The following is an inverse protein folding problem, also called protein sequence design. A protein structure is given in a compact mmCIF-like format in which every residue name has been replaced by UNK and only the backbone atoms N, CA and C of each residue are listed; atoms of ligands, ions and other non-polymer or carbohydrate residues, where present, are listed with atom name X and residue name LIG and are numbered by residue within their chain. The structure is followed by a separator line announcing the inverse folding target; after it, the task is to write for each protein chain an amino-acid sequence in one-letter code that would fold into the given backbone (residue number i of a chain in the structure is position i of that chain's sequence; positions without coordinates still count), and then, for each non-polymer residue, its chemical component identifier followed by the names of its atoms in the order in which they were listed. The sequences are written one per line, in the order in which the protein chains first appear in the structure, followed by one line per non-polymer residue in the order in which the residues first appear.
data_IF_083973145941
#
_entry.id   IF_083973145941
#
_cell.length_a   1.000
_cell.length_b   1.000
_cell.length_c   1.000
_cell.angle_alpha   90.00
_cell.angle_beta   90.00
_cell.angle_gamma   90.00
#
_symmetry.space_group_name_H-M   'P 1'
#
loop_
_entity.id
_entity.type
_entity.pdbx_description
1 polymer ?
#
# COMPACT_ATOMS: atom_id res chain seq x y z
N UNK A 1 -11.62 -9.84 -1.10
CA UNK A 1 -12.62 -9.21 -0.17
C UNK A 1 -10.79 -8.67 0.79
N UNK A 2 -11.06 -8.15 1.46
CA UNK A 2 -9.92 -7.66 2.66
C UNK A 2 -9.29 -8.44 3.31
N UNK A 3 -10.82 -9.04 3.89
CA UNK A 3 -10.97 -10.05 4.98
C UNK A 3 -11.53 -11.09 4.94
N UNK A 4 -11.34 -12.23 5.46
CA UNK A 4 -13.12 -13.46 4.76
C UNK A 4 -12.50 -14.02 6.21
N UNK A 5 -14.06 -14.48 6.82
CA UNK A 5 -14.26 -15.12 7.97
C UNK A 5 -15.47 -16.78 7.65
N UNK A 6 -15.08 -17.65 8.42
CA UNK A 6 -15.68 -18.94 8.75
C UNK A 6 -15.71 -19.29 9.80
N UNK A 7 -17.20 -19.98 9.85
CA UNK A 7 -17.77 -20.56 11.53
C UNK A 7 -16.98 -21.52 11.91
N UNK A 8 -16.44 -22.27 12.83
CA UNK A 8 -15.90 -23.39 13.20
C UNK A 8 -16.50 -24.73 12.61
N UNK A 9 -18.04 -24.90 12.37
CA UNK A 9 -18.97 -25.60 11.90
C UNK A 9 -19.13 -25.66 10.70
N UNK A 10 -18.72 -24.63 9.80
CA UNK A 10 -19.27 -24.78 8.49
C UNK A 10 -17.87 -25.71 7.72
N UNK A 11 -18.58 -26.43 6.55
CA UNK A 11 -17.73 -27.06 5.29
C UNK A 11 -17.82 -26.51 4.27
N UNK A 12 -16.60 -26.40 3.50
CA UNK A 12 -16.71 -26.34 2.26
C UNK A 12 -16.52 -27.59 1.11
N UNK A 13 -17.24 -27.54 0.55
CA UNK A 13 -16.55 -28.50 -0.90
C UNK A 13 -16.46 -28.63 -1.95
N UNK A 14 -15.21 -28.73 -2.21
CA UNK A 14 -14.69 -28.76 -3.89
C UNK A 14 -14.41 -29.98 -4.32
N UNK A 15 -15.09 -29.63 -5.76
CA UNK A 15 -15.41 -30.41 -6.75
C UNK A 15 -14.83 -30.17 -8.03
N UNK A 16 -14.30 -30.92 -9.38
CA UNK A 16 -14.06 -30.62 -10.29
C UNK A 16 -16.17 -30.03 -11.39
N UNK A 17 -15.82 -29.04 -12.34
CA UNK A 17 -16.94 -28.91 -13.43
C UNK A 17 -16.82 -29.98 -13.11
N UNK A 18 -18.98 -30.05 -12.95
CA UNK A 18 -19.48 -31.43 -13.94
C UNK A 18 -20.08 -30.61 -14.92
N UNK A 19 -20.25 -31.96 -15.92
CA UNK A 19 -21.16 -32.10 -17.16
C UNK A 19 -22.55 -33.41 -17.40
N UNK A 20 -23.95 -32.74 -17.24
CA UNK A 20 -24.48 -33.78 -17.36
C UNK A 20 -25.07 -34.18 -18.80
N UNK A 21 -25.33 -35.16 -18.99
CA UNK A 21 -26.03 -35.46 -20.11
C UNK A 21 -25.80 -35.69 -21.62
N UNK A 22 -25.95 -36.22 -22.54
CA UNK A 22 -26.15 -36.56 -23.92
C UNK A 22 -24.77 -35.30 -24.51
N UNK A 23 -23.16 -35.89 -24.27
CA UNK A 23 -22.31 -35.11 -25.31
C UNK A 23 -22.08 -35.88 -26.21
N UNK A 24 -22.68 -35.44 -27.63
CA UNK A 24 -21.72 -36.02 -28.69
C UNK A 24 -20.76 -35.13 -29.18
N UNK A 25 -19.91 -35.95 -28.63
CA UNK A 25 -18.42 -36.15 -29.33
C UNK A 25 -17.59 -34.48 -29.84
N UNK A 26 -18.23 -32.94 -30.29
CA UNK A 26 -17.55 -31.98 -30.09
C UNK A 26 -16.11 -31.67 -29.24
N UNK A 27 -15.22 -31.51 -30.06
CA UNK A 27 -13.76 -31.22 -29.07
C UNK A 27 -14.03 -29.69 -28.31
N UNK A 28 -14.97 -29.05 -29.33
CA UNK A 28 -15.10 -27.44 -28.49
C UNK A 28 -16.08 -27.79 -27.13
N UNK A 29 -16.64 -28.57 -27.05
CA UNK A 29 -16.94 -29.01 -25.58
C UNK A 29 -16.17 -28.87 -24.05
N UNK A 30 -15.30 -29.82 -24.63
CA UNK A 30 -14.28 -30.21 -23.84
C UNK A 30 -13.43 -29.45 -23.67
N UNK A 31 -13.15 -27.71 -24.45
CA UNK A 31 -12.10 -27.16 -24.49
C UNK A 31 -12.98 -25.88 -23.88
N UNK A 32 -13.71 -25.95 -23.81
CA UNK A 32 -14.68 -24.73 -23.22
C UNK A 32 -15.01 -25.31 -21.34
N UNK A 33 -14.80 -26.69 -21.33
CA UNK A 33 -14.91 -27.11 -19.45
C UNK A 33 -13.70 -26.89 -19.13
N UNK A 34 -12.43 -27.07 -19.95
CA UNK A 34 -10.59 -26.72 -19.63
C UNK A 34 -11.21 -25.08 -19.54
N UNK A 35 -11.35 -24.29 -19.75
CA UNK A 35 -11.22 -23.07 -19.82
C UNK A 35 -12.45 -22.75 -18.60
N UNK A 36 -13.46 -23.12 -18.49
CA UNK A 36 -14.10 -22.52 -17.19
C UNK A 36 -13.17 -23.13 -16.01
N UNK A 37 -12.96 -24.57 -15.94
CA UNK A 37 -11.91 -25.06 -14.92
C UNK A 37 -10.63 -23.90 -14.42
N UNK A 38 -9.57 -23.79 -15.46
CA UNK A 38 -8.46 -22.95 -15.74
C UNK A 38 -9.06 -21.79 -14.77
N UNK A 39 -10.42 -21.12 -15.45
CA UNK A 39 -10.56 -19.95 -15.00
C UNK A 39 -11.28 -19.54 -13.39
N UNK A 40 -11.76 -20.42 -13.18
CA UNK A 40 -11.96 -20.60 -11.24
C UNK A 40 -11.07 -21.15 -10.46
N UNK A 41 -10.15 -21.67 -11.02
CA UNK A 41 -8.96 -22.09 -10.14
C UNK A 41 -7.78 -20.42 -10.28
N UNK A 42 -7.95 -20.10 -11.02
CA UNK A 42 -7.00 -18.91 -11.68
C UNK A 42 -8.04 -17.62 -10.11
N UNK A 43 -9.46 -17.85 -10.61
CA UNK A 43 -9.95 -16.46 -9.39
C UNK A 43 -10.02 -16.95 -8.31
N UNK A 44 -9.73 -18.43 -7.93
CA UNK A 44 -9.40 -18.36 -6.69
C UNK A 44 -8.58 -18.22 -5.75
N UNK A 45 -7.16 -18.85 -6.70
CA UNK A 45 -5.71 -18.44 -5.79
C UNK A 45 -5.50 -17.15 -6.36
N UNK A 46 -6.04 -16.28 -6.52
CA UNK A 46 -5.85 -14.58 -6.89
C UNK A 46 -6.70 -13.99 -6.01
N UNK A 47 -7.70 -14.73 -4.94
CA UNK A 47 -8.19 -14.10 -4.15
C UNK A 47 -9.00 -14.80 -2.64
N UNK A 48 -7.43 -15.64 -2.62
CA UNK A 48 -7.05 -16.60 -1.55
C UNK A 48 -5.49 -16.88 -1.32
N UNK A 49 -5.64 -17.32 -0.37
CA UNK A 49 -3.87 -17.60 -0.19
C UNK A 49 -3.79 -18.81 -0.13
N UNK A 50 -4.61 -19.56 -1.41
CA UNK A 50 -4.11 -21.27 -1.48
C UNK A 50 -3.02 -21.28 -2.78
N UNK A 51 -2.20 -22.40 -2.46
CA UNK A 51 -1.66 -22.17 -3.61
C UNK A 51 -2.44 -23.34 -4.84
N UNK A 52 -2.26 -22.84 -6.28
CA UNK A 52 -2.76 -23.77 -7.08
C UNK A 52 -2.35 -24.95 -7.22
N UNK A 53 -1.10 -25.39 -6.71
CA UNK A 53 -1.05 -26.94 -6.59
C UNK A 53 -2.01 -27.66 -5.32
N UNK A 54 -2.25 -26.54 -4.69
CA UNK A 54 -3.27 -27.69 -3.35
C UNK A 54 -4.23 -27.44 -3.91
N UNK A 55 -5.35 -26.66 -4.23
CA UNK A 55 -6.21 -26.36 -4.89
C UNK A 55 -6.71 -28.08 -5.89
N UNK A 56 -5.98 -27.91 -7.30
CA UNK A 56 -6.23 -28.62 -7.79
C UNK A 56 -5.91 -30.47 -7.34
N UNK A 57 -4.99 -30.22 -5.98
CA UNK A 57 -5.43 -31.82 -4.82
C UNK A 57 -6.61 -31.71 -4.65
N UNK A 58 -7.06 -30.92 -4.09
CA UNK A 58 -8.42 -30.99 -3.11
C UNK A 58 -9.20 -31.14 -3.99
N UNK A 59 -9.27 -30.38 -4.97
CA UNK A 59 -10.63 -30.65 -6.66
C UNK A 59 -10.05 -32.39 -7.18
N UNK A 60 -9.06 -32.53 -7.40
CA UNK A 60 -8.76 -34.29 -7.77
C UNK A 60 -8.66 -35.12 -6.85
N UNK A 61 -8.81 -34.96 -5.38
CA UNK A 61 -9.02 -35.82 -4.85
C UNK A 61 -9.85 -36.95 -4.76
N UNK A 62 -9.91 -38.05 -4.21
CA UNK A 62 -10.46 -39.38 -4.47
C UNK A 62 -10.51 -39.48 -3.06
N UNK A 63 -11.43 -39.19 -2.06
CA UNK A 63 -11.11 -39.80 -0.37
C UNK A 63 -12.76 -39.39 0.28
N UNK A 64 -13.06 -38.01 0.02
CA UNK A 64 -14.07 -37.48 1.24
C UNK A 64 -15.46 -37.51 0.47
N UNK A 65 -15.79 -37.58 -0.72
CA UNK A 65 -17.29 -37.94 -1.01
C UNK A 65 -17.32 -39.32 -1.48
N UNK A 66 -18.12 -39.55 -0.99
CA UNK A 66 -18.53 -41.26 -1.35
C UNK A 66 -19.01 -42.00 -2.58
N UNK A 67 -19.07 -41.13 -3.31
CA UNK A 67 -20.11 -41.05 -4.63
C UNK A 67 -19.01 -39.93 -5.94
N UNK A 68 -18.15 -39.01 -5.67
CA UNK A 68 -17.67 -38.36 -6.30
C UNK A 68 -16.35 -38.04 -6.15
N UNK A 69 -15.21 -37.23 -7.13
CA UNK A 69 -13.70 -36.84 -7.10
C UNK A 69 -14.38 -35.60 -6.06
N UNK A 70 -13.39 -35.02 -4.86
CA UNK A 70 -13.75 -33.77 -4.48
C UNK A 70 -13.46 -34.22 -2.93
N UNK A 71 -13.18 -32.76 -2.56
CA UNK A 71 -12.91 -32.70 -0.97
C UNK A 71 -13.88 -32.24 -0.37
N UNK A 72 -14.42 -32.56 1.06
CA UNK A 72 -15.28 -31.79 1.45
C UNK A 72 -14.38 -31.08 2.97
N UNK A 73 -14.22 -29.94 3.01
CA UNK A 73 -12.82 -29.38 3.99
C UNK A 73 -14.03 -28.80 5.52
N UNK A 74 -13.44 -28.87 6.52
CA UNK A 74 -14.21 -28.34 7.88
C UNK A 74 -13.61 -27.01 7.90
N UNK A 75 -14.15 -25.77 8.36
CA UNK A 75 -14.04 -24.54 8.51
C UNK A 75 -12.63 -24.20 9.40
N UNK A 76 -11.72 -25.53 9.82
CA UNK A 76 -10.50 -25.22 10.30
C UNK A 76 -9.63 -25.25 9.22
N UNK A 77 -9.87 -26.10 8.18
CA UNK A 77 -8.96 -26.43 6.97
C UNK A 77 -9.11 -25.80 6.15
N UNK A 78 -10.19 -24.64 6.34
CA UNK A 78 -10.55 -23.55 4.92
C UNK A 78 -9.46 -22.74 5.45
N UNK A 79 -8.89 -22.18 6.55
CA UNK A 79 -8.30 -21.25 6.79
C UNK A 79 -6.72 -22.13 6.90
N UNK A 80 -6.48 -22.97 6.91
CA UNK A 80 -5.05 -23.78 7.04
C UNK A 80 -4.88 -24.15 5.77
N UNK A 81 -5.38 -24.28 4.88
CA UNK A 81 -5.23 -24.13 3.45
C UNK A 81 -5.29 -22.93 2.88
N UNK A 82 -5.56 -21.82 3.50
CA UNK A 82 -5.31 -20.23 3.46
C UNK A 82 -6.75 -19.88 1.93
N UNK A 83 -8.00 -20.79 1.92
CA UNK A 83 -9.08 -20.26 2.00
C UNK A 83 -9.88 -19.55 2.09
N UNK A 84 -9.71 -19.10 3.27
CA UNK A 84 -10.49 -18.07 4.25
C UNK A 84 -9.36 -17.73 5.35
N UNK A 85 -9.49 -16.39 5.80
CA UNK A 85 -8.41 -15.86 6.33
C UNK A 85 -8.15 -16.14 8.11
N UNK A 86 -9.94 -16.23 8.69
CA UNK A 86 -9.59 -16.25 9.76
C UNK A 86 -10.70 -17.09 10.27
N UNK A 87 -10.71 -18.03 11.53
CA UNK A 87 -12.08 -18.52 11.81
C UNK A 87 -12.55 -17.27 12.93
N UNK A 88 -14.62 -17.49 12.70
CA UNK A 88 -15.02 -16.51 13.33
C UNK A 88 -16.43 -16.34 12.98
N UNK A 89 -17.50 -15.86 13.97
CA UNK A 89 -18.40 -15.47 13.48
C UNK A 89 -19.26 -14.42 13.28
N UNK A 90 -19.97 -13.91 13.16
CA UNK A 90 -20.87 -12.35 12.86
C UNK A 90 -20.11 -11.43 13.87
N UNK A 91 -20.26 -11.90 14.76
CA UNK A 91 -19.59 -10.54 15.84
C UNK A 91 -18.34 -10.49 15.56
N UNK A 92 -17.23 -11.25 15.53
CA UNK A 92 -15.77 -11.28 14.98
C UNK A 92 -15.95 -10.50 13.83
N UNK A 93 -16.78 -10.91 12.05
CA UNK A 93 -16.92 -10.01 11.43
C UNK A 93 -17.01 -8.79 11.63
N UNK A 94 -17.80 -8.63 12.31
CA UNK A 94 -18.60 -6.97 12.59
C UNK A 94 -17.47 -6.29 13.40
N UNK A 95 -16.74 -6.77 14.45
CA UNK A 95 -15.75 -6.12 14.85
C UNK A 95 -14.76 -5.51 13.83
N UNK A 96 -14.19 -6.71 13.12
CA UNK A 96 -13.31 -6.26 12.40
C UNK A 96 -13.90 -5.34 11.18
N UNK A 97 -15.34 -4.95 11.11
CA UNK A 97 -15.71 -4.07 10.19
C UNK A 97 -15.12 -2.64 10.36
N UNK A 98 -15.93 -2.87 12.37
CA UNK A 98 -15.81 -1.33 12.85
C UNK A 98 -14.53 -1.06 12.58
N UNK A 99 -13.29 -1.76 12.99
CA UNK A 99 -11.84 -1.72 13.39
C UNK A 99 -11.63 -0.78 11.81
N UNK A 100 -11.68 -1.70 10.86
CA UNK A 100 -11.53 -1.22 9.52
C UNK A 100 -12.42 0.35 9.19
N UNK A 101 -13.28 0.67 9.64
CA UNK A 101 -14.01 2.37 9.64
C UNK A 101 -13.53 3.33 10.35
N UNK A 102 -13.06 2.74 11.05
CA UNK A 102 -12.21 3.77 12.49
C UNK A 102 -10.67 3.93 11.84
N UNK A 103 -10.00 2.87 11.29
CA UNK A 103 -8.89 3.45 10.59
C UNK A 103 -8.84 3.88 9.19
N UNK A 104 -10.06 3.65 8.74
CA UNK A 104 -10.36 4.47 7.69
C UNK A 104 -10.26 6.04 7.98
N UNK A 105 -10.93 6.58 8.80
CA UNK A 105 -11.32 7.70 9.54
C UNK A 105 -10.40 8.63 9.77
N UNK A 106 -9.47 7.75 10.81
CA UNK A 106 -8.00 7.67 11.04
C UNK A 106 -6.92 8.43 10.24
N UNK A 107 -7.62 7.63 9.09
CA UNK A 107 -6.34 7.72 8.10
C UNK A 107 -6.53 9.06 7.33
N UNK A 108 -7.92 9.48 7.07
CA UNK A 108 -8.42 10.16 6.68
C UNK A 108 -7.94 11.81 7.61
N UNK A 109 -8.48 11.74 8.73
CA UNK A 109 -7.96 12.90 9.44
C UNK A 109 -6.17 13.16 9.51
N UNK A 110 -5.57 12.06 9.41
CA UNK A 110 -4.34 12.38 9.39
C UNK A 110 -3.38 13.14 7.84
N UNK A 111 -4.23 12.79 6.87
CA UNK A 111 -4.08 13.47 5.86
C UNK A 111 -4.69 15.16 5.69
N UNK A 112 -5.53 14.92 5.92
CA UNK A 112 -6.33 16.51 6.47
C UNK A 112 -5.22 17.07 7.30
N UNK A 113 -4.50 16.86 8.30
CA UNK A 113 -4.16 17.55 9.61
C UNK A 113 -2.59 17.96 8.61
N UNK A 114 -1.95 17.05 8.05
CA UNK A 114 -0.39 17.17 7.00
C UNK A 114 -0.81 18.05 6.16
N UNK A 115 -2.20 18.12 5.03
CA UNK A 115 -2.49 18.65 4.44
C UNK A 115 -2.52 20.69 4.76
N UNK A 116 -3.19 20.52 5.83
CA UNK A 116 -3.40 21.89 6.40
C UNK A 116 -1.77 22.25 7.12
N UNK A 117 -0.95 21.37 7.79
CA UNK A 117 0.34 22.12 8.23
C UNK A 117 1.27 22.06 6.66
N UNK A 118 1.35 21.61 5.55
CA UNK A 118 1.73 21.65 4.85
C UNK A 118 1.63 22.62 4.16
N UNK A 119 0.15 23.57 4.08
CA UNK A 119 -0.08 24.46 3.79
C UNK A 119 0.25 26.11 4.41
N UNK A 120 -0.12 26.21 5.57
CA UNK A 120 0.51 26.70 6.26
C UNK A 120 2.18 26.99 6.37
N UNK A 121 2.88 26.16 6.24
CA UNK A 121 4.47 26.03 5.96
C UNK A 121 4.62 26.56 4.36
N UNK A 122 3.73 26.54 3.72
CA UNK A 122 3.93 27.25 2.35
C UNK A 122 3.45 28.79 2.34
N UNK A 123 2.43 28.87 2.91
CA UNK A 123 1.70 30.57 3.26
C UNK A 123 3.89 31.22 3.85
N UNK A 124 4.01 30.61 5.01
CA UNK A 124 4.93 31.27 6.05
C UNK A 124 6.38 31.41 5.16
N UNK A 125 6.71 30.47 4.50
CA UNK A 125 7.87 30.17 4.05
C UNK A 125 7.67 31.90 2.59
N UNK A 126 6.66 32.18 1.66
CA UNK A 126 6.23 32.70 1.19
C UNK A 126 6.18 34.07 1.82
N UNK A 127 5.36 34.36 2.81
CA UNK A 127 5.09 35.58 3.35
C UNK A 127 6.94 35.75 3.82
N UNK A 128 7.74 35.17 4.43
CA UNK A 128 9.07 35.49 5.02
C UNK A 128 10.03 35.91 3.82
N UNK A 129 9.85 35.33 2.48
CA UNK A 129 10.02 35.54 1.26
C UNK A 129 10.14 37.02 0.71
N UNK A 130 8.87 37.13 0.61
CA UNK A 130 8.43 38.73 0.56
C UNK A 130 8.76 39.85 1.07
N UNK A 131 8.81 39.55 2.24
CA UNK A 131 9.01 40.70 3.23
C UNK A 131 10.62 40.15 2.95
N UNK A 132 11.53 39.32 2.38
CA UNK A 132 13.16 39.60 2.60
C UNK A 132 13.37 40.27 1.42
N UNK A 133 12.41 39.98 0.17
CA UNK A 133 12.77 40.91 -0.79
C UNK A 133 12.24 42.81 -0.68
N UNK A 134 11.53 42.55 0.14
CA UNK A 134 10.95 44.32 0.65
C UNK A 134 12.07 44.77 1.34
N UNK A 135 12.65 44.01 2.71
CA UNK A 135 13.71 44.26 3.26
C UNK A 135 15.13 44.83 2.70
N UNK A 136 15.36 44.17 1.22
CA UNK A 136 16.44 44.35 0.51
C UNK A 136 16.06 45.68 -0.29
N UNK A 137 14.90 46.15 -1.10
CA UNK A 137 14.72 46.72 -1.62
C UNK A 137 14.92 48.38 -0.81
N UNK A 138 14.44 48.17 0.36
CA UNK A 138 14.48 49.47 1.27
C UNK A 138 16.07 50.02 1.57
N UNK A 139 16.82 48.54 1.30
CA UNK A 139 18.48 49.41 2.24
C UNK A 139 19.16 49.79 0.90
N UNK A 140 18.95 49.31 -0.34
CA UNK A 140 19.25 50.45 -1.85
C UNK A 140 18.77 51.62 -1.55
N UNK A 141 17.87 51.88 -1.39
CA UNK A 141 17.19 53.64 -1.43
C UNK A 141 18.25 54.23 -0.42
N UNK A 142 18.89 53.90 0.51
CA UNK A 142 19.32 54.36 1.68
C UNK A 142 20.87 54.36 1.30
N UNK A 143 21.72 53.92 0.49
CA UNK A 143 22.90 53.89 0.23
C UNK A 143 23.25 55.89 -0.46
N UNK A 144 22.31 55.56 -1.48
CA UNK A 144 22.57 57.09 -2.60
C UNK A 144 22.24 58.25 -2.23
N UNK A 145 22.47 59.01 -0.80
CA UNK A 145 22.20 59.98 0.01
C UNK A 145 23.11 60.00 1.04
N UNK A 146 24.58 59.92 1.15
CA UNK A 146 25.88 60.13 1.58
C UNK A 146 26.67 59.95 0.91
N UNK A 147 27.14 61.41 0.30
CA UNK A 147 28.54 62.57 0.00
C UNK A 147 29.97 61.43 -0.42
N UNK A 148 30.68 61.88 -1.11
CA UNK A 148 31.23 63.15 -1.55
C UNK A 148 32.29 63.20 -0.83
N UNK A 149 33.28 63.30 -1.20
CA UNK A 149 34.62 64.38 -0.63
C UNK A 149 35.48 63.85 -0.09
N UNK A 150 37.46 63.29 -0.48
CA UNK A 150 38.00 63.09 0.87
C UNK A 150 39.07 62.74 -0.06
N UNK A 151 40.07 63.32 -0.40
CA UNK A 151 41.46 63.11 -1.16
C UNK A 151 42.66 62.70 0.75
N UNK A 152 43.66 62.04 0.24
CA UNK A 152 44.65 62.22 0.80
C UNK A 152 45.03 60.97 1.85
N UNK A 153 46.29 59.83 1.09
CA UNK A 153 47.39 59.86 1.59
C UNK A 153 48.02 59.60 3.05
N UNK A 154 48.97 58.73 3.65
CA UNK A 154 50.08 58.15 3.14
C UNK A 154 50.70 57.45 4.40
N UNK A 155 51.18 56.58 4.48
CA UNK A 155 52.78 56.05 5.45
C UNK A 155 52.16 54.96 6.48
N UNK A 156 53.10 54.18 7.13
CA UNK A 156 54.63 53.66 6.81
C UNK A 156 54.75 52.58 7.16
N UNK A 157 55.80 51.73 6.95
CA UNK A 157 56.44 50.56 7.02
C UNK A 157 57.30 50.30 8.12
N UNK A 158 56.93 49.11 8.92
CA UNK A 158 57.82 48.22 9.18
C UNK A 158 57.10 46.85 10.02
N UNK A 159 58.16 46.03 9.34
CA UNK A 159 59.29 44.88 9.37
C UNK A 159 59.74 44.32 10.40
N UNK A 160 59.20 43.22 10.87
CA UNK A 160 59.92 42.28 11.56
C UNK A 160 58.96 40.92 11.64
N UNK A 161 59.59 39.82 10.23
CA UNK A 161 61.15 38.47 10.26
C UNK A 161 61.10 37.59 11.71
N UNK A 162 60.87 36.15 10.97
CA UNK A 162 60.89 35.56 11.90
C UNK A 162 60.19 34.71 12.75
N UNK A 163 59.77 33.24 12.86
CA UNK A 163 60.32 31.95 12.77
C UNK A 163 59.08 31.09 12.47
N UNK A 164 59.58 30.12 11.62
CA UNK A 164 59.41 28.71 11.35
C UNK A 164 58.25 28.03 12.05
N UNK A 165 58.04 26.52 11.03
CA UNK A 165 57.82 25.27 11.24
C UNK A 165 56.47 25.28 12.29
N UNK A 166 55.37 24.43 12.13
CA UNK A 166 55.45 22.82 10.92
C UNK A 166 54.77 21.74 11.30
N UNK A 167 54.00 21.62 11.67
CA UNK A 167 52.89 20.69 11.64
C UNK A 167 51.50 21.11 11.48
#
# INVERSE_FOLDING_TARGET
AKKSFIVPSAAMTIHPVRLNGMVIGVPQTFKYFERIQDRIVKFVTANSKISEKKFLELMLNTGELASDVGTVIDGKQAVEYGLIDELGGLSDALSALHAMIDDYKSGKNRNESRMASDSERTEIKESKEKNADKVKAARTKKSSSKSGSGKKRTGAVALVSTDEDGD
#
